data_IF_919086422425
#
_entry.id   IF_919086422425
#
_cell.length_a   1.000
_cell.length_b   1.000
_cell.length_c   1.000
_cell.angle_alpha   90.00
_cell.angle_beta   90.00
_cell.angle_gamma   90.00
#
_symmetry.space_group_name_H-M   'P 1'
#
loop_
_entity.id
_entity.type
_entity.pdbx_description
1 polymer ?
#
# COMPACT_ATOMS: atom_id res chain seq x y z
N UNK A 1 -20.00 -3.74 10.81
CA UNK A 1 -19.88 -2.71 10.11
C UNK A 1 -21.04 -1.41 10.87
N UNK A 2 -21.69 -1.75 11.48
CA UNK A 2 -22.35 -0.82 12.50
C UNK A 2 -21.91 -0.43 13.44
N UNK A 3 -21.04 -1.03 14.09
CA UNK A 3 -20.11 -0.57 14.81
C UNK A 3 -19.37 0.28 14.67
N UNK A 4 -18.66 0.15 13.76
CA UNK A 4 -17.49 0.51 13.22
C UNK A 4 -17.98 1.92 12.93
N UNK A 5 -18.94 2.12 11.98
CA UNK A 5 -19.51 3.36 11.83
C UNK A 5 -19.75 4.12 12.71
N UNK A 6 -20.29 3.83 14.07
CA UNK A 6 -20.32 4.05 15.19
C UNK A 6 -19.17 4.50 15.66
N UNK A 7 -18.44 4.27 15.76
CA UNK A 7 -16.79 4.46 16.25
C UNK A 7 -16.51 5.50 15.74
N UNK A 8 -16.68 5.52 14.64
CA UNK A 8 -16.62 6.70 13.63
C UNK A 8 -17.22 8.34 13.44
N UNK A 9 -18.03 8.08 14.25
CA UNK A 9 -19.37 9.14 14.47
C UNK A 9 -19.93 9.36 13.18
N UNK A 10 -19.65 7.96 12.81
CA UNK A 10 -21.16 8.25 11.67
C UNK A 10 -22.16 7.31 12.28
N UNK A 11 -23.64 7.95 11.18
CA UNK A 11 -24.76 7.06 11.71
C UNK A 11 -24.96 6.28 11.24
N UNK A 12 -25.11 4.80 11.47
CA UNK A 12 -25.58 3.50 11.04
C UNK A 12 -26.59 3.77 10.37
N UNK A 13 -27.82 4.38 10.80
CA UNK A 13 -29.17 4.94 10.35
C UNK A 13 -29.43 5.35 8.76
N UNK A 14 -27.80 6.18 8.52
CA UNK A 14 -27.80 6.77 7.34
C UNK A 14 -26.96 6.04 6.35
N UNK A 15 -26.83 5.18 6.23
CA UNK A 15 -26.61 4.14 4.64
C UNK A 15 -26.17 4.76 4.06
N UNK A 16 -27.31 5.17 3.29
CA UNK A 16 -27.00 6.30 1.83
C UNK A 16 -25.78 7.05 1.92
N UNK A 17 -25.98 7.99 2.92
CA UNK A 17 -24.33 9.10 3.28
C UNK A 17 -23.53 7.99 3.47
N UNK A 18 -23.38 7.12 4.09
CA UNK A 18 -22.14 6.38 4.04
C UNK A 18 -21.47 5.71 2.51
N UNK A 19 -22.46 5.80 1.08
CA UNK A 19 -22.18 5.24 0.03
C UNK A 19 -21.70 6.73 -0.79
N UNK A 20 -21.67 7.81 -0.31
CA UNK A 20 -21.13 8.78 -0.70
C UNK A 20 -19.56 8.72 -0.59
N UNK A 21 -19.02 9.61 -1.66
CA UNK A 21 -17.44 10.10 -1.74
C UNK A 21 -17.16 10.21 -0.18
N UNK A 22 -18.10 11.52 0.19
CA UNK A 22 -17.30 12.40 1.05
C UNK A 22 -17.59 12.19 2.58
N UNK A 23 -18.59 10.81 2.71
CA UNK A 23 -18.57 10.42 4.10
C UNK A 23 -17.32 9.33 3.78
N UNK A 24 -17.18 8.42 2.39
CA UNK A 24 -15.79 6.92 2.56
C UNK A 24 -15.09 8.24 3.06
N UNK A 25 -14.50 9.34 2.26
CA UNK A 25 -13.42 9.93 2.40
C UNK A 25 -13.16 9.94 3.86
N UNK A 26 -14.20 10.99 4.76
CA UNK A 26 -13.76 11.09 5.92
C UNK A 26 -13.58 10.12 6.90
N UNK A 27 -14.27 8.65 6.50
CA UNK A 27 -14.04 7.28 7.51
C UNK A 27 -12.52 6.76 6.99
N UNK A 28 -11.90 7.12 5.84
CA UNK A 28 -10.94 6.45 5.60
C UNK A 28 -9.54 7.71 6.42
N UNK A 29 -9.91 9.02 6.28
CA UNK A 29 -9.10 9.69 6.99
C UNK A 29 -9.26 9.19 8.51
N UNK A 30 -9.71 8.66 9.29
CA UNK A 30 -9.42 8.31 11.01
C UNK A 30 -8.74 7.41 10.65
N UNK A 31 -9.17 6.32 9.78
CA UNK A 31 -8.64 4.95 9.47
C UNK A 31 -8.58 4.60 8.32
N UNK A 32 -7.13 4.38 7.73
CA UNK A 32 -7.31 3.89 6.55
C UNK A 32 -7.60 2.71 6.02
N UNK A 33 -7.65 1.38 7.49
CA UNK A 33 -8.33 0.14 7.22
C UNK A 33 -9.25 0.48 6.89
N UNK A 34 -10.19 1.19 7.13
CA UNK A 34 -11.49 1.44 7.22
C UNK A 34 -11.95 0.75 5.46
N UNK A 35 -10.86 1.02 4.78
CA UNK A 35 -11.47 0.81 3.24
C UNK A 35 -11.74 -0.10 2.96
N UNK A 36 -11.32 -1.45 3.79
CA UNK A 36 -12.01 -2.91 3.54
C UNK A 36 -13.78 -3.58 3.69
N UNK A 37 -14.01 -2.32 3.93
CA UNK A 37 -15.56 -2.03 4.57
C UNK A 37 -16.25 -1.23 3.30
N UNK A 38 -15.43 -0.75 2.27
CA UNK A 38 -16.48 0.21 1.15
C UNK A 38 -16.18 -0.41 0.00
N UNK A 39 -17.71 -0.77 -0.59
CA UNK A 39 -17.31 -1.36 -1.75
C UNK A 39 -17.07 -0.72 -2.99
N UNK A 40 -16.72 -0.73 -3.67
CA UNK A 40 -16.04 0.55 -5.08
C UNK A 40 -15.51 1.67 -4.26
N UNK A 41 -14.92 1.83 -3.68
CA UNK A 41 -14.12 2.82 -3.36
C UNK A 41 -13.31 3.69 -4.59
N UNK A 42 -13.51 4.90 -5.24
CA UNK A 42 -12.65 5.49 -5.89
C UNK A 42 -11.27 5.91 -5.36
N UNK A 43 -10.67 6.02 -6.70
CA UNK A 43 -9.02 6.14 -7.03
C UNK A 43 -8.85 6.91 -5.42
N UNK A 44 -9.60 8.22 -5.53
CA UNK A 44 -8.89 9.24 -4.34
C UNK A 44 -9.40 8.75 -2.99
N UNK A 45 -10.53 7.96 -2.41
CA UNK A 45 -10.11 6.89 -1.14
C UNK A 45 -9.76 6.11 -1.16
N UNK A 46 -9.22 5.23 -1.84
CA UNK A 46 -8.21 4.65 -1.85
C UNK A 46 -7.21 5.19 -1.70
N UNK A 47 -6.43 6.47 -2.60
CA UNK A 47 -5.02 7.08 -2.18
C UNK A 47 -4.75 7.71 -0.63
N UNK A 48 -6.84 7.91 -0.41
CA UNK A 48 -6.19 8.74 1.31
C UNK A 48 -6.02 7.33 2.01
N UNK A 49 -7.34 6.41 2.06
CA UNK A 49 -6.52 5.60 3.11
C UNK A 49 -5.13 5.14 2.96
N UNK A 50 -4.18 4.96 2.28
CA UNK A 50 -3.09 4.37 1.99
C UNK A 50 -2.03 5.80 2.39
N UNK A 51 -2.51 6.54 2.47
CA UNK A 51 -1.82 8.23 3.00
C UNK A 51 -1.92 7.98 4.39
N UNK A 52 -3.32 7.23 5.24
CA UNK A 52 -3.21 7.43 6.14
C UNK A 52 -2.62 6.15 6.73
N UNK A 53 -2.51 5.37 6.28
CA UNK A 53 -1.90 3.69 6.53
C UNK A 53 -1.41 2.83 5.23
N UNK A 54 -0.24 2.88 4.92
CA UNK A 54 0.23 2.25 3.92
C UNK A 54 0.29 0.87 3.59
N UNK A 55 -0.38 0.09 5.23
CA UNK A 55 -0.75 -1.27 5.09
C UNK A 55 -1.75 -1.62 4.41
N UNK A 56 -2.95 -0.45 4.67
CA UNK A 56 -4.00 -0.26 4.02
C UNK A 56 -4.36 -1.18 2.83
N UNK A 57 -2.86 -0.75 1.67
CA UNK A 57 -3.33 -0.82 0.34
C UNK A 57 -3.48 -2.58 0.42
N UNK A 58 -3.26 -3.47 1.24
CA UNK A 58 -4.09 -5.14 1.28
C UNK A 58 -5.11 -5.10 0.66
N UNK A 59 -6.12 -3.98 0.88
CA UNK A 59 -7.59 -4.07 0.55
C UNK A 59 -7.81 -3.41 -0.36
N UNK A 60 -6.85 -3.24 -1.20
CA UNK A 60 -7.16 -2.67 -2.43
C UNK A 60 -6.94 -3.48 -3.83
N UNK A 61 -8.09 -4.16 -4.62
CA UNK A 61 -7.53 -5.29 -5.97
C UNK A 61 -6.58 -5.05 -6.47
N UNK A 62 -6.66 -3.72 -7.40
CA UNK A 62 -5.36 -2.88 -8.51
C UNK A 62 -5.00 -2.01 -8.04
N UNK A 63 -3.97 -1.61 -7.27
CA UNK A 63 -3.60 -0.26 -6.83
C UNK A 63 -2.84 0.17 -7.74
N UNK A 64 -3.06 1.88 -8.12
CA UNK A 64 -2.59 2.30 -8.84
C UNK A 64 -0.94 2.58 -8.73
N UNK A 65 -0.04 2.48 -9.15
CA UNK A 65 1.51 3.16 -9.63
C UNK A 65 1.21 4.10 -8.08
N UNK A 66 1.09 5.29 -7.91
CA UNK A 66 0.59 6.16 -7.03
C UNK A 66 0.69 5.60 -5.40
N UNK A 67 -0.37 4.94 -5.59
CA UNK A 67 -0.81 4.29 -4.67
C UNK A 67 0.28 2.84 -4.01
N UNK A 68 0.79 1.86 -4.91
CA UNK A 68 2.17 1.45 -5.00
C UNK A 68 2.79 2.43 -4.11
N UNK A 69 3.48 3.29 -4.51
CA UNK A 69 4.86 4.27 -4.13
C UNK A 69 4.41 5.13 -2.66
N UNK A 70 3.02 5.22 -2.56
CA UNK A 70 2.76 5.97 -1.02
C UNK A 70 2.84 4.64 -0.31
N UNK A 71 2.28 3.52 -0.64
CA UNK A 71 2.29 2.46 0.43
C UNK A 71 3.96 2.11 1.02
N UNK A 72 4.77 2.10 -0.13
CA UNK A 72 6.04 1.55 0.08
C UNK A 72 6.79 2.64 0.58
N UNK A 73 6.46 3.70 0.55
CA UNK A 73 7.50 4.63 1.13
C UNK A 73 7.21 4.75 2.71
N UNK A 74 5.79 4.53 2.87
CA UNK A 74 5.73 4.38 4.38
C UNK A 74 5.84 3.20 5.24
N UNK A 75 6.30 1.67 4.45
CA UNK A 75 6.65 0.87 4.32
C UNK A 75 7.34 0.06 3.75
N UNK A 76 8.41 -0.14 3.70
CA UNK A 76 8.67 -1.17 2.22
C UNK A 76 7.89 -2.58 2.32
N UNK A 77 7.53 -2.87 3.26
CA UNK A 77 7.16 -4.31 3.17
C UNK A 77 5.63 -4.28 3.14
N UNK A 78 5.27 -3.38 2.90
CA UNK A 78 4.18 -3.03 1.98
C UNK A 78 3.57 -3.67 0.33
N UNK A 79 5.12 -4.26 -0.05
CA UNK A 79 5.62 -4.79 -1.39
C UNK A 79 5.09 -5.85 -1.42
N UNK A 80 4.87 -6.96 -0.11
CA UNK A 80 4.15 -8.38 -0.15
C UNK A 80 2.80 -8.19 -0.16
N UNK A 81 2.16 -7.07 -0.60
CA UNK A 81 0.61 -7.37 -0.75
C UNK A 81 0.32 -6.68 -2.17
N UNK A 82 1.18 -5.89 -2.87
CA UNK A 82 1.76 -5.40 -4.38
C UNK A 82 1.55 -6.99 -5.31
N UNK A 83 0.60 -7.38 -5.82
CA UNK A 83 0.91 -8.38 -6.80
C UNK A 83 1.66 -8.42 -8.04
N UNK A 84 1.51 -7.38 -8.38
CA UNK A 84 2.28 -6.71 -9.78
C UNK A 84 2.97 -5.05 -9.53
N UNK A 85 3.93 -4.95 -8.70
CA UNK A 85 4.24 -3.41 -8.73
C UNK A 85 5.32 -3.15 -9.66
N UNK A 86 4.84 -1.73 -9.88
CA UNK A 86 5.18 -1.33 -11.16
C UNK A 86 7.41 -1.63 -11.35
N UNK A 87 7.82 -1.09 -12.27
CA UNK A 87 9.04 -0.74 -12.15
C UNK A 87 9.59 0.25 -11.24
N UNK A 88 8.90 1.35 -10.77
CA UNK A 88 9.48 3.07 -10.29
C UNK A 88 8.98 1.94 -9.06
N UNK A 89 8.46 1.32 -8.75
CA UNK A 89 7.99 0.65 -7.08
C UNK A 89 9.14 -0.29 -6.89
N UNK A 90 9.49 -0.89 -7.57
CA UNK A 90 10.50 -2.19 -6.82
C UNK A 90 11.86 -0.99 -7.12
N UNK A 91 12.03 -0.02 -8.26
CA UNK A 91 12.96 0.33 -8.10
C UNK A 91 13.15 1.14 -6.35
N UNK A 92 11.96 1.73 -6.34
CA UNK A 92 12.24 2.45 -4.98
C UNK A 92 12.36 1.53 -3.77
N UNK A 93 12.00 -0.02 -3.55
CA UNK A 93 12.19 -0.93 -2.48
C UNK A 93 13.05 -1.13 -2.24
N UNK A 94 14.34 -1.05 -3.15
CA UNK A 94 15.85 -1.56 -3.08
C UNK A 94 16.69 -0.94 -1.79
N UNK A 95 16.12 0.73 -1.31
CA UNK A 95 16.69 0.89 -0.22
C UNK A 95 16.35 0.68 0.57
N UNK A 96 15.67 -0.08 1.14
CA UNK A 96 14.56 -0.21 2.35
C UNK A 96 14.81 -1.93 2.15
N UNK A 97 15.18 -2.71 1.44
CA UNK A 97 15.78 -3.99 1.33
C UNK A 97 16.91 -4.00 1.95
N UNK A 98 17.86 -3.18 1.59
CA UNK A 98 19.40 -3.14 1.30
C UNK A 98 19.80 -3.02 3.02
N UNK A 99 18.57 -2.39 3.97
CA UNK A 99 18.73 -2.39 5.30
C UNK A 99 18.24 -3.30 6.68
N UNK A 100 17.59 -4.25 5.71
CA UNK A 100 16.80 -5.27 6.12
C UNK A 100 17.73 -6.43 6.50
N UNK A 101 17.28 -7.68 7.17
CA UNK A 101 18.31 -8.20 7.70
C UNK A 101 18.20 -9.64 6.69
N UNK A 102 17.05 -9.88 6.00
CA UNK A 102 16.91 -10.58 4.71
C UNK A 102 16.83 -9.93 3.82
N UNK A 103 17.55 -9.43 2.75
CA UNK A 103 17.15 -8.34 1.73
C UNK A 103 16.40 -9.05 0.69
N UNK A 104 16.69 -10.59 0.52
CA UNK A 104 16.43 -11.20 -0.83
C UNK A 104 14.88 -11.82 -0.78
N UNK A 105 14.54 -11.46 0.47
CA UNK A 105 12.97 -11.96 0.96
C UNK A 105 11.89 -11.60 0.40
N UNK A 106 11.99 -10.73 -1.01
CA UNK A 106 11.18 -10.31 -1.92
C UNK A 106 11.79 -10.23 -3.19
N UNK A 107 12.77 -10.82 -3.07
CA UNK A 107 13.19 -10.70 -4.81
C UNK A 107 12.26 -11.71 -6.00
N UNK A 108 10.92 -12.02 -5.66
CA UNK A 108 10.33 -12.51 -6.69
C UNK A 108 9.17 -11.57 -7.27
N UNK A 109 9.50 -10.31 -6.43
CA UNK A 109 8.83 -8.85 -6.86
C UNK A 109 9.44 -8.01 -7.96
N UNK A 110 10.42 -8.62 -7.88
CA UNK A 110 11.40 -8.28 -9.10
C UNK A 110 10.96 -8.47 -10.27
N UNK A 111 10.43 -7.97 -11.42
CA UNK A 111 9.72 -8.42 -12.83
C UNK A 111 10.72 -7.69 -13.54
N UNK A 112 11.15 -6.58 -13.17
CA UNK A 112 11.69 -5.81 -14.13
C UNK A 112 13.26 -5.67 -13.77
N UNK A 113 13.85 -6.33 -15.17
CA UNK A 113 15.19 -6.55 -15.77
C UNK A 113 16.21 -5.59 -14.82
N UNK A 114 15.88 -4.03 -15.59
CA UNK A 114 16.34 -3.21 -14.73
C UNK A 114 16.49 -2.82 -13.23
N UNK A 115 15.34 -3.31 -12.56
CA UNK A 115 15.03 -3.34 -11.33
C UNK A 115 15.86 -4.35 -10.71
N UNK A 116 16.09 -5.22 -11.13
CA UNK A 116 16.33 -6.57 -10.79
C UNK A 116 18.22 -6.64 -10.32
N UNK A 117 18.63 -6.12 -11.48
CA UNK A 117 19.85 -5.64 -12.01
C UNK A 117 20.40 -4.89 -10.96
N UNK A 118 19.50 -3.73 -10.73
CA UNK A 118 20.64 -2.79 -9.56
C UNK A 118 20.61 -3.27 -8.60
N UNK A 119 19.36 -4.12 -8.04
CA UNK A 119 19.28 -4.43 -6.52
C UNK A 119 20.30 -5.45 -6.52
N UNK A 120 20.76 -6.47 -7.35
CA UNK A 120 21.94 -6.99 -7.13
C UNK A 120 22.91 -6.83 -7.14
N UNK A 121 23.36 -5.86 -8.19
CA UNK A 121 24.51 -5.12 -8.04
C UNK A 121 24.76 -3.98 -6.68
N UNK A 122 24.03 -3.54 -6.38
CA UNK A 122 23.78 -2.90 -4.90
C UNK A 122 23.96 -4.17 -3.60
N UNK A 123 23.52 -5.00 -4.09
CA UNK A 123 24.03 -6.02 -2.97
C UNK A 123 25.25 -6.63 -3.13
N UNK A 124 26.03 -6.86 -4.30
CA UNK A 124 27.53 -6.64 -3.93
C UNK A 124 27.99 -6.01 -3.58
N UNK A 125 27.54 -4.77 -3.97
CA UNK A 125 28.53 -3.58 -3.43
C UNK A 125 28.52 -3.52 -1.80
N UNK A 126 27.69 -4.04 -1.00
CA UNK A 126 27.37 -4.16 0.41
C UNK A 126 28.00 -5.17 0.62
N UNK A 127 28.73 -6.46 0.09
CA UNK A 127 29.36 -7.30 0.09
C UNK A 127 28.78 -8.33 0.83
N UNK A 128 27.07 -8.23 0.89
CA UNK A 128 26.12 -9.34 1.32
C UNK A 128 26.04 -10.83 0.02
N UNK A 129 26.88 -10.17 -0.89
CA UNK A 129 26.64 -11.22 -2.00
C UNK A 129 27.73 -11.37 -2.39
N UNK A 130 29.00 -12.88 -1.95
CA UNK A 130 30.13 -12.08 -2.30
C UNK A 130 30.72 -13.93 -2.97
#
# INVERSE_FOLDING_TARGET
MRDMLKQYGINPESFLDFQSGKVQLETVKQNGNSIRYIQNPSEKVQLEAVKQNGHSIRYIQNPSEKEQLEAVKQYGDSIQYIQNPSEKVQLEIISYLLKTENPTQYIHKFTSDKALRLFLQQLVVKDIII
#
